data_IF_196260254233
#
_entry.id   IF_196260254233
#
_cell.length_a   1.000
_cell.length_b   1.000
_cell.length_c   1.000
_cell.angle_alpha   90.00
_cell.angle_beta   90.00
_cell.angle_gamma   90.00
#
_symmetry.space_group_name_H-M   'P 1'
#
loop_
_entity.id
_entity.type
_entity.pdbx_description
1 polymer ?
#
# COMPACT_ATOMS: atom_id res chain seq x y z
N UNK A 1 43.63 -24.50 -41.27
CA UNK A 1 42.09 -24.15 -40.67
C UNK A 1 41.34 -25.01 -39.79
N UNK A 2 42.52 -25.99 -38.90
CA UNK A 2 41.77 -26.93 -37.77
C UNK A 2 42.49 -25.93 -36.38
N UNK A 3 43.31 -24.77 -35.99
CA UNK A 3 43.83 -24.18 -35.42
C UNK A 3 42.78 -23.24 -35.22
N UNK A 4 41.63 -22.58 -35.96
CA UNK A 4 41.01 -21.57 -35.97
C UNK A 4 40.03 -21.26 -35.60
N UNK A 5 39.33 -23.19 -35.26
CA UNK A 5 37.90 -23.87 -35.27
C UNK A 5 38.08 -23.98 -33.56
N UNK A 6 38.79 -24.48 -33.11
CA UNK A 6 39.32 -24.55 -31.75
C UNK A 6 39.46 -23.70 -30.46
N UNK A 7 39.71 -21.89 -31.14
CA UNK A 7 39.65 -21.10 -30.31
C UNK A 7 38.56 -20.72 -30.01
N UNK A 8 37.28 -20.91 -30.62
CA UNK A 8 36.19 -20.15 -30.42
C UNK A 8 35.14 -20.97 -30.09
N UNK A 9 35.66 -22.13 -29.28
CA UNK A 9 35.32 -23.21 -28.28
C UNK A 9 34.90 -22.70 -26.92
N UNK A 10 35.81 -21.91 -26.19
CA UNK A 10 36.52 -21.43 -24.99
C UNK A 10 36.31 -20.14 -24.17
N UNK A 11 35.92 -19.54 -25.12
CA UNK A 11 35.47 -17.82 -25.02
C UNK A 11 33.93 -17.46 -24.74
N UNK A 12 33.30 -18.06 -23.45
CA UNK A 12 31.96 -17.47 -23.38
C UNK A 12 32.48 -16.02 -22.11
N UNK A 13 32.57 -14.65 -22.36
CA UNK A 13 32.59 -13.82 -21.48
C UNK A 13 32.12 -14.37 -19.97
N UNK A 14 32.48 -14.04 -19.39
CA UNK A 14 31.56 -14.25 -18.24
C UNK A 14 31.01 -13.05 -17.83
N UNK A 15 30.16 -12.32 -18.34
CA UNK A 15 29.42 -11.21 -17.97
C UNK A 15 29.51 -10.85 -16.62
N UNK A 16 29.88 -10.42 -15.99
CA UNK A 16 29.61 -9.91 -14.17
C UNK A 16 27.62 -9.71 -14.62
N UNK A 17 27.33 -10.45 -14.35
CA UNK A 17 26.16 -10.49 -14.76
C UNK A 17 25.67 -9.57 -13.25
N UNK A 18 25.81 -8.76 -13.16
CA UNK A 18 25.55 -7.97 -11.63
C UNK A 18 23.75 -8.43 -11.07
N UNK A 19 24.22 -8.82 -9.78
CA UNK A 19 22.95 -9.55 -9.03
C UNK A 19 21.82 -9.45 -9.41
N UNK A 20 21.23 -9.78 -10.64
CA UNK A 20 19.38 -9.65 -11.48
C UNK A 20 18.62 -9.55 -9.83
N UNK A 21 18.27 -8.76 -10.01
CA UNK A 21 17.34 -8.04 -8.60
C UNK A 21 15.93 -8.74 -9.42
N UNK A 22 15.36 -9.37 -8.79
CA UNK A 22 13.97 -10.43 -9.47
C UNK A 22 12.79 -9.35 -9.41
N UNK A 23 12.55 -9.13 -10.34
CA UNK A 23 11.24 -8.03 -10.68
C UNK A 23 9.88 -9.03 -10.33
N UNK A 24 9.89 -10.59 -10.27
CA UNK A 24 8.84 -11.36 -10.50
C UNK A 24 7.71 -11.60 -9.34
N UNK A 25 8.30 -10.69 -8.13
CA UNK A 25 7.39 -10.98 -6.97
C UNK A 25 6.36 -9.29 -6.98
N UNK A 26 6.94 -8.10 -7.97
CA UNK A 26 6.08 -7.43 -8.03
C UNK A 26 4.53 -7.44 -8.01
N UNK A 27 3.87 -6.87 -7.22
CA UNK A 27 2.45 -6.64 -7.26
C UNK A 27 1.85 -7.74 -6.89
N UNK A 28 2.31 -9.09 -6.22
CA UNK A 28 1.94 -10.21 -5.96
C UNK A 28 0.94 -10.41 -5.07
N UNK A 29 1.04 -9.27 -3.58
CA UNK A 29 0.04 -9.52 -3.13
C UNK A 29 -1.44 -8.86 -2.97
N UNK A 30 -0.78 -7.53 -3.46
CA UNK A 30 -2.22 -6.51 -4.43
C UNK A 30 -2.69 -7.35 -5.41
N UNK A 31 -2.22 -7.79 -6.43
CA UNK A 31 -3.03 -8.89 -7.32
C UNK A 31 -3.66 -9.72 -6.81
N UNK A 32 -3.66 -10.68 -5.56
CA UNK A 32 -3.98 -11.69 -4.80
C UNK A 32 -5.38 -11.26 -4.09
N UNK A 33 -5.14 -9.56 -3.19
CA UNK A 33 -5.96 -9.79 -2.71
C UNK A 33 -7.46 -9.11 -3.06
N UNK A 34 -8.41 -9.53 -2.87
CA UNK A 34 -9.79 -9.36 -3.72
C UNK A 34 -10.17 -8.03 -3.63
N UNK A 35 -10.44 -7.54 -4.64
CA UNK A 35 -11.26 -6.11 -4.92
C UNK A 35 -12.72 -6.18 -4.52
N UNK A 36 -12.61 -5.23 -3.36
CA UNK A 36 -14.09 -4.76 -2.86
C UNK A 36 -14.06 -3.12 -3.28
N UNK A 37 -15.44 -3.75 -4.21
CA UNK A 37 -16.43 -2.34 -4.18
C UNK A 37 -16.55 -0.86 -3.39
N UNK A 38 -16.10 0.05 -3.56
CA UNK A 38 -16.55 0.82 -2.56
C UNK A 38 -17.87 1.22 -2.03
N UNK A 39 -18.29 0.73 -0.76
CA UNK A 39 -19.73 1.41 -0.51
C UNK A 39 -20.47 2.55 -0.99
N UNK A 40 -21.21 3.05 -1.51
CA UNK A 40 -22.00 4.03 -1.72
C UNK A 40 -22.18 4.77 -0.57
N UNK A 41 -21.81 6.14 -0.15
CA UNK A 41 -21.76 7.13 1.07
C UNK A 41 -22.84 8.89 0.94
N UNK A 42 -23.32 9.23 1.73
CA UNK A 42 -24.01 10.11 1.38
C UNK A 42 -22.68 11.39 1.07
N UNK A 43 -23.05 12.78 0.98
CA UNK A 43 -22.14 13.70 0.73
C UNK A 43 -21.76 14.13 2.37
N UNK A 44 -20.52 14.41 2.60
CA UNK A 44 -20.50 14.36 4.33
C UNK A 44 -20.37 15.73 4.56
N UNK A 45 -20.87 16.23 5.26
CA UNK A 45 -20.61 18.31 5.99
C UNK A 45 -19.10 18.46 5.74
N UNK A 46 -19.15 19.77 5.22
CA UNK A 46 -17.86 20.07 5.11
C UNK A 46 -17.77 21.78 6.07
N UNK A 47 -16.53 22.34 6.06
CA UNK A 47 -16.24 23.85 6.92
C UNK A 47 -16.47 23.79 7.99
N UNK A 48 -17.33 24.40 8.15
CA UNK A 48 -17.94 24.83 9.41
C UNK A 48 -19.10 23.98 10.37
N UNK A 49 -19.59 23.26 9.12
CA UNK A 49 -20.75 22.70 9.32
C UNK A 49 -19.98 21.05 10.17
N UNK A 50 -19.42 20.67 9.43
CA UNK A 50 -18.80 19.76 9.92
C UNK A 50 -17.52 19.99 11.10
N UNK A 51 -17.83 20.88 11.86
CA UNK A 51 -16.69 21.20 12.89
C UNK A 51 -17.77 21.38 14.18
N UNK A 52 -19.18 21.81 13.70
CA UNK A 52 -19.97 21.44 14.37
C UNK A 52 -20.29 20.41 15.14
N UNK A 53 -20.88 19.26 14.12
CA UNK A 53 -21.18 18.06 14.60
C UNK A 53 -20.26 17.52 14.93
N UNK A 54 -18.74 17.81 14.78
CA UNK A 54 -17.69 17.01 16.10
C UNK A 54 -17.83 17.41 17.06
N UNK A 55 -17.87 18.74 17.36
CA UNK A 55 -18.06 19.38 18.86
C UNK A 55 -19.41 18.91 19.35
N UNK A 56 -20.28 18.75 18.50
CA UNK A 56 -21.10 18.48 19.42
C UNK A 56 -21.15 16.77 19.74
N UNK A 57 -21.22 15.90 18.82
CA UNK A 57 -20.46 14.52 19.40
C UNK A 57 -19.60 14.90 20.43
N UNK A 58 -18.52 14.86 20.62
CA UNK A 58 -17.81 15.04 21.64
C UNK A 58 -18.12 15.95 22.90
N UNK A 59 -18.69 16.57 23.17
CA UNK A 59 -19.38 17.42 24.06
C UNK A 59 -20.83 16.32 24.87
N UNK A 60 -21.07 15.68 23.73
CA UNK A 60 -22.60 14.41 24.22
C UNK A 60 -21.66 13.49 24.79
N UNK A 61 -20.60 13.13 24.48
CA UNK A 61 -19.72 11.72 24.89
C UNK A 61 -18.61 12.11 25.62
N UNK A 62 -18.96 13.32 26.30
CA UNK A 62 -18.51 13.54 28.03
C UNK A 62 -17.19 14.10 27.67
N UNK A 63 -16.05 14.03 26.66
CA UNK A 63 -14.96 14.23 26.19
C UNK A 63 -14.43 15.37 26.95
N UNK A 64 -15.11 16.80 27.09
CA UNK A 64 -15.03 18.09 27.85
C UNK A 64 -15.03 17.74 29.17
N UNK A 65 -16.47 16.71 29.93
CA UNK A 65 -16.50 16.58 31.31
C UNK A 65 -15.61 16.05 32.05
N UNK A 66 -15.41 14.74 31.34
CA UNK A 66 -14.75 13.84 32.45
C UNK A 66 -12.98 13.54 31.32
N UNK A 67 -12.74 13.82 30.32
CA UNK A 67 -11.44 13.87 29.43
C UNK A 67 -11.55 12.07 28.64
N UNK A 68 -12.64 11.48 29.11
CA UNK A 68 -12.45 10.24 28.37
C UNK A 68 -13.85 9.89 27.64
N UNK A 69 -13.64 9.65 26.23
CA UNK A 69 -14.57 9.02 24.92
C UNK A 69 -13.56 8.43 24.19
N UNK A 70 -14.39 7.27 23.77
CA UNK A 70 -14.07 6.35 22.70
C UNK A 70 -14.30 6.77 21.84
N UNK A 71 -13.77 7.33 20.79
CA UNK A 71 -13.44 7.64 19.27
C UNK A 71 -14.13 7.08 18.34
N UNK A 72 -13.81 5.44 18.28
CA UNK A 72 -13.97 4.11 17.24
C UNK A 72 -14.32 3.33 18.13
N UNK A 73 -15.39 2.76 18.91
CA UNK A 73 -15.54 1.37 19.64
C UNK A 73 -15.76 0.60 18.10
N UNK A 74 -14.98 -0.43 18.43
CA UNK A 74 -15.19 -1.90 17.70
C UNK A 74 -15.79 -2.84 18.49
N UNK A 75 -16.41 -3.28 17.70
CA UNK A 75 -17.48 -4.56 18.64
C UNK A 75 -16.66 -5.73 18.52
#
# INVERSE_FOLDING_TARGET
EILLSLKKQFFHPLRNMAKVIALNRAGKVRNQTAKVPKKRKERSLTGRAKRREMFNRRNEGGLFKNGMMKFNPQF
#
